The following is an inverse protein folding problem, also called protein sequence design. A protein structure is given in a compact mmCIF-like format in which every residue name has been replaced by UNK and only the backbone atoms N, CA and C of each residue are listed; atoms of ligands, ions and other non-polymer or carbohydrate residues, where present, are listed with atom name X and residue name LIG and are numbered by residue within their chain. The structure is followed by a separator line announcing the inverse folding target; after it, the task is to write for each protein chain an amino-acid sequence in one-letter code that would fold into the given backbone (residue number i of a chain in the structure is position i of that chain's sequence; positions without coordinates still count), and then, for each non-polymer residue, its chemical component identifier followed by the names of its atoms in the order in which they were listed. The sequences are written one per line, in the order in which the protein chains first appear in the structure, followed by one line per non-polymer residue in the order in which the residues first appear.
data_IF_370365571154
#
_entry.id   IF_370365571154
#
_cell.length_a   1.000
_cell.length_b   1.000
_cell.length_c   1.000
_cell.angle_alpha   90.00
_cell.angle_beta   90.00
_cell.angle_gamma   90.00
#
_symmetry.space_group_name_H-M   'P 1'
#
loop_
_entity.id
_entity.type
_entity.pdbx_description
1 polymer ?
#
# COMPACT_ATOMS: atom_id res chain seq x y z
N UNK A 1 13.48 -38.75 12.91
CA UNK A 1 13.29 -38.50 11.45
C UNK A 1 11.80 -37.46 10.76
N UNK A 2 12.28 -36.36 10.90
CA UNK A 2 11.30 -35.29 11.15
C UNK A 2 10.56 -34.84 9.53
N UNK A 3 10.59 -36.07 8.55
CA UNK A 3 9.87 -35.47 7.29
C UNK A 3 8.75 -35.03 7.29
N UNK A 4 8.07 -33.66 8.00
CA UNK A 4 6.84 -33.62 7.55
C UNK A 4 6.46 -33.41 6.19
N UNK A 5 6.11 -34.18 5.24
CA UNK A 5 6.03 -34.26 3.94
C UNK A 5 5.33 -33.03 3.84
N UNK A 6 5.25 -31.80 4.23
CA UNK A 6 4.19 -30.89 4.18
C UNK A 6 3.97 -30.49 2.11
N UNK A 7 3.00 -30.57 1.44
CA UNK A 7 3.03 -30.76 0.40
C UNK A 7 2.77 -29.14 -0.16
N UNK A 8 4.19 -28.31 0.22
CA UNK A 8 4.22 -27.10 0.01
C UNK A 8 3.95 -26.52 -1.48
N UNK A 9 3.69 -27.78 -2.08
CA UNK A 9 3.77 -27.53 -3.89
C UNK A 9 2.21 -27.00 -4.12
N UNK A 10 1.49 -28.13 -3.18
CA UNK A 10 -0.24 -28.06 -3.41
C UNK A 10 -0.66 -26.39 -2.99
N UNK A 11 0.18 -26.58 -1.78
CA UNK A 11 -0.24 -25.10 -1.04
C UNK A 11 0.10 -23.64 -2.19
N UNK A 12 1.26 -23.90 -2.63
CA UNK A 12 1.84 -22.98 -3.45
C UNK A 12 0.79 -23.18 -4.68
N UNK A 13 0.20 -23.33 -5.19
CA UNK A 13 0.01 -24.04 -6.55
C UNK A 13 -1.28 -24.09 -6.34
N UNK A 14 -2.26 -22.37 -5.59
CA UNK A 14 -3.88 -21.98 -5.63
C UNK A 14 -4.00 -21.42 -6.29
N UNK A 15 -5.22 -21.80 -6.96
CA UNK A 15 -5.84 -20.43 -8.35
C UNK A 15 -5.88 -19.18 -7.43
N UNK A 16 -6.00 -18.82 -6.39
CA UNK A 16 -6.00 -17.60 -5.41
C UNK A 16 -4.47 -17.31 -5.51
N UNK A 17 -3.46 -17.73 -5.89
CA UNK A 17 -1.83 -17.07 -5.71
C UNK A 17 -1.97 -15.92 -6.47
N UNK A 18 -2.09 -16.11 -8.27
CA UNK A 18 -2.31 -15.32 -9.21
C UNK A 18 -3.15 -13.68 -8.27
N UNK A 19 -4.41 -13.87 -7.92
CA UNK A 19 -4.65 -12.87 -6.96
C UNK A 19 -4.39 -12.01 -6.21
N UNK A 20 -3.72 -12.89 -5.13
CA UNK A 20 -2.69 -12.66 -3.87
C UNK A 20 -1.54 -11.98 -4.10
N UNK A 21 -0.99 -12.20 -5.61
CA UNK A 21 0.31 -11.49 -6.18
C UNK A 21 -0.15 -10.38 -6.73
N UNK A 22 -1.17 -10.24 -7.35
CA UNK A 22 -1.60 -8.91 -7.89
C UNK A 22 -1.97 -8.05 -7.12
N UNK A 23 -2.46 -8.03 -5.98
CA UNK A 23 -2.69 -7.58 -4.99
C UNK A 23 -1.44 -6.94 -3.99
N UNK A 24 -0.84 -7.67 -3.45
CA UNK A 24 0.62 -7.64 -3.29
C UNK A 24 1.88 -6.67 -4.17
N UNK A 25 1.87 -6.84 -5.27
CA UNK A 25 2.01 -5.71 -6.28
C UNK A 25 1.70 -4.75 -6.31
N UNK A 26 0.31 -4.22 -6.27
CA UNK A 26 -0.39 -3.25 -6.41
C UNK A 26 -0.32 -2.46 -5.43
N UNK A 27 -0.41 -2.93 -3.76
CA UNK A 27 -0.08 -2.75 -2.64
C UNK A 27 1.86 -2.12 -3.02
N UNK A 28 2.77 -2.95 -3.34
CA UNK A 28 4.16 -2.40 -3.43
C UNK A 28 4.09 -1.26 -4.17
N UNK A 29 3.34 -1.47 -5.55
CA UNK A 29 3.32 -0.09 -6.29
C UNK A 29 2.63 1.53 -5.73
N UNK A 30 1.93 1.18 -4.75
CA UNK A 30 1.34 2.34 -4.08
C UNK A 30 1.96 2.94 -3.20
N UNK A 31 3.24 2.03 -2.00
CA UNK A 31 4.20 2.62 -1.15
C UNK A 31 5.16 3.08 -2.11
N UNK A 32 5.53 2.50 -3.10
CA UNK A 32 6.65 3.29 -4.24
C UNK A 32 6.45 4.23 -4.53
N UNK A 33 5.32 4.76 -4.98
CA UNK A 33 4.89 6.25 -5.63
C UNK A 33 4.79 7.38 -4.65
N UNK A 34 4.20 6.88 -3.22
CA UNK A 34 4.40 7.55 -2.05
C UNK A 34 6.23 8.18 -2.19
N UNK A 35 6.93 7.14 -1.65
CA UNK A 35 8.12 6.82 -1.32
C UNK A 35 9.40 7.60 -2.48
N UNK A 36 8.95 7.83 -3.62
CA UNK A 36 9.26 8.19 -4.89
C UNK A 36 9.20 9.85 -4.71
N UNK A 37 7.84 10.29 -4.65
CA UNK A 37 6.97 11.19 -4.04
C UNK A 37 8.03 12.14 -2.84
N UNK A 38 7.93 11.22 -1.92
CA UNK A 38 8.62 11.81 -0.85
C UNK A 38 9.91 12.25 -0.93
N UNK A 39 11.18 11.05 -1.17
CA UNK A 39 12.03 11.39 -1.22
C UNK A 39 13.06 11.88 -2.69
N UNK A 40 11.88 12.56 -3.54
CA UNK A 40 12.31 13.51 -4.39
C UNK A 40 12.24 15.31 -3.82
N UNK A 41 11.51 15.31 -2.75
CA UNK A 41 11.43 16.61 -1.78
C UNK A 41 12.18 16.58 -0.59
N UNK A 42 13.51 15.90 -0.14
CA UNK A 42 14.07 16.12 0.72
C UNK A 42 15.34 16.10 0.36
N UNK A 43 16.75 16.85 0.37
CA UNK A 43 17.83 16.82 0.55
C UNK A 43 18.69 16.47 1.79
N UNK A 44 17.89 17.71 2.91
CA UNK A 44 18.95 17.56 4.06
C UNK A 44 19.04 16.76 5.15
N UNK A 45 19.78 15.83 5.29
CA UNK A 45 19.88 14.73 6.52
C UNK A 45 18.74 14.73 7.38
N UNK A 46 18.68 16.09 8.60
CA UNK A 46 17.73 15.83 9.68
C UNK A 46 16.77 16.11 9.35
N UNK A 47 16.07 17.09 8.26
CA UNK A 47 14.75 16.56 7.90
C UNK A 47 14.39 15.59 6.98
N UNK A 48 15.63 14.93 6.51
CA UNK A 48 15.08 13.35 6.16
C UNK A 48 14.45 12.40 7.40
N UNK A 49 15.50 12.55 8.20
CA UNK A 49 15.25 11.44 9.10
C UNK A 49 14.27 11.51 9.78
N UNK A 50 12.91 12.47 9.93
CA UNK A 50 11.75 12.77 10.83
C UNK A 50 10.64 12.83 9.53
N UNK A 51 10.83 13.12 8.22
CA UNK A 51 9.97 12.93 7.20
C UNK A 51 10.52 11.53 6.88
N UNK A 52 11.09 10.75 6.41
CA UNK A 52 11.47 9.34 6.47
C UNK A 52 10.78 8.40 7.67
N UNK A 53 11.11 8.69 8.74
CA UNK A 53 10.27 8.14 9.84
C UNK A 53 8.96 8.11 9.51
N UNK A 54 8.11 8.87 9.30
CA UNK A 54 6.55 9.07 9.08
C UNK A 54 6.42 8.67 7.79
N UNK A 55 6.82 8.12 6.98
CA UNK A 55 6.45 7.56 5.42
C UNK A 55 6.95 6.05 5.79
N UNK A 56 7.70 5.55 6.37
CA UNK A 56 8.11 4.44 6.55
C UNK A 56 7.08 3.99 7.92
N UNK A 57 6.16 4.27 8.42
CA UNK A 57 5.27 4.07 9.31
C UNK A 57 4.24 3.53 8.29
N UNK A 58 4.11 3.87 7.16
CA UNK A 58 2.72 3.78 6.08
C UNK A 58 2.85 2.67 6.36
N UNK A 59 3.21 1.76 5.73
CA UNK A 59 2.84 0.27 5.09
C UNK A 59 2.47 -0.67 6.76
N UNK A 60 2.69 0.05 7.59
CA UNK A 60 2.62 -0.35 9.05
C UNK A 60 1.15 -0.16 9.54
N UNK A 61 0.40 0.90 8.57
CA UNK A 61 -0.97 1.31 9.38
C UNK A 61 -1.78 0.16 9.39
N UNK A 62 -1.76 -0.61 8.52
CA UNK A 62 -2.60 -1.84 8.57
C UNK A 62 -2.42 -2.74 10.09
N UNK A 63 -2.00 -2.66 10.48
CA UNK A 63 -1.51 -3.46 11.41
C UNK A 63 -2.84 -3.43 12.95
N UNK A 64 -3.30 -1.84 13.21
CA UNK A 64 -4.05 -1.67 13.81
C UNK A 64 -5.44 -2.40 13.78
N UNK A 65 -5.75 -2.89 12.52
CA UNK A 65 -6.76 -3.62 11.98
C UNK A 65 -7.16 -4.57 12.30
N UNK A 66 -6.04 -5.69 13.05
CA UNK A 66 -5.54 -7.01 12.70
C UNK A 66 -6.79 -7.55 13.52
N UNK A 67 -6.10 -6.94 14.93
CA UNK A 67 -7.12 -7.16 16.11
C UNK A 67 -8.74 -7.45 15.43
N UNK A 68 -9.38 -6.61 15.45
CA UNK A 68 -10.31 -6.27 14.78
C UNK A 68 -11.26 -7.31 13.46
N UNK A 69 -10.15 -7.41 12.66
CA UNK A 69 -10.38 -8.00 11.60
C UNK A 69 -10.35 -9.70 11.65
N UNK A 70 -9.70 -10.22 12.46
CA UNK A 70 -9.17 -11.56 13.27
C UNK A 70 -10.56 -12.07 14.61
N UNK A 71 -11.13 -11.20 15.07
CA UNK A 71 -12.34 -11.13 15.75
C UNK A 71 -13.19 -11.47 14.53
N UNK A 72 -13.65 -10.56 13.91
CA UNK A 72 -15.00 -10.37 12.50
C UNK A 72 -14.29 -9.99 11.26
N UNK A 73 -13.89 -11.52 10.29
CA UNK A 73 -13.34 -10.91 9.15
C UNK A 73 -14.40 -10.39 7.84
N UNK A 74 -15.55 -10.40 8.23
CA UNK A 74 -17.15 -10.29 7.70
C UNK A 74 -17.55 -8.60 8.18
N UNK A 75 -16.72 -8.81 9.30
CA UNK A 75 -17.55 -7.05 10.04
C UNK A 75 -17.25 -5.55 9.36
N UNK A 76 -17.95 -4.79 9.94
CA UNK A 76 -17.53 -3.32 9.01
C UNK A 76 -16.35 -2.92 9.02
N UNK A 77 -15.60 -2.90 10.14
CA UNK A 77 -14.60 -2.86 10.23
C UNK A 77 -13.40 -3.42 9.27
N UNK A 78 -13.21 -4.94 8.64
CA UNK A 78 -12.85 -5.06 7.85
C UNK A 78 -13.06 -5.33 6.13
N UNK A 79 -14.64 -4.78 6.41
CA UNK A 79 -15.06 -4.20 4.87
C UNK A 79 -14.59 -2.58 4.99
N UNK A 80 -14.15 -1.82 5.51
CA UNK A 80 -14.44 -0.44 5.53
C UNK A 80 -12.76 -0.28 5.29
N UNK A 81 -12.19 -1.17 6.13
CA UNK A 81 -10.68 -1.40 6.16
C UNK A 81 -9.73 -1.85 4.62
N UNK A 82 -10.70 -2.84 4.07
CA UNK A 82 -10.62 -2.87 2.94
C UNK A 82 -10.46 -2.03 1.65
N UNK A 83 -11.47 -0.80 1.74
CA UNK A 83 -11.57 0.38 0.60
C UNK A 83 -10.55 0.91 1.00
N UNK A 84 -9.94 1.00 2.03
CA UNK A 84 -8.78 2.30 2.58
C UNK A 84 -7.85 2.20 1.18
N UNK A 85 -7.37 2.85 0.08
CA UNK A 85 -6.32 2.36 -0.36
C UNK A 85 -4.45 1.86 0.41
N UNK A 86 -4.36 2.36 1.31
CA UNK A 86 -3.12 2.05 2.15
C UNK A 86 -3.16 0.81 2.97
N UNK A 87 -4.37 0.67 3.22
CA UNK A 87 -4.66 -0.67 3.99
C UNK A 87 -4.93 -1.80 3.41
N UNK A 88 -5.94 -1.79 2.31
CA UNK A 88 -6.25 -2.67 1.28
C UNK A 88 -5.56 -3.40 0.86
N UNK A 89 -4.45 -3.49 0.55
CA UNK A 89 -3.61 -4.56 0.15
C UNK A 89 -3.48 -5.63 1.26
N UNK A 90 -3.14 -5.47 2.68
CA UNK A 90 -2.80 -6.29 3.70
C UNK A 90 -3.69 -6.76 4.37
N UNK A 91 -5.30 -6.06 4.20
CA UNK A 91 -6.37 -5.63 4.43
C UNK A 91 -7.01 -7.26 3.91
N UNK A 92 -7.12 -7.11 2.15
CA UNK A 92 -7.46 -8.27 1.41
C UNK A 92 -6.74 -9.52 1.98
N UNK A 93 -5.47 -9.51 1.98
CA UNK A 93 -4.85 -10.83 1.94
C UNK A 93 -5.03 -11.20 3.14
N UNK A 94 -5.31 -10.60 4.37
CA UNK A 94 -5.62 -10.91 5.48
C UNK A 94 -7.14 -11.73 5.76
N UNK A 95 -7.83 -11.40 5.08
CA UNK A 95 -9.49 -11.55 5.09
C UNK A 95 -9.86 -12.66 4.29
N UNK A 96 -8.85 -12.55 3.30
CA UNK A 96 -8.85 -13.50 1.76
C UNK A 96 -8.22 -15.01 2.51
N UNK A 97 -7.44 -14.77 3.72
CA UNK A 97 -7.08 -16.09 3.98
C UNK A 97 -7.50 -16.57 5.50
N UNK A 98 -9.04 -15.87 6.25
CA UNK A 98 -9.37 -15.86 7.41
C UNK A 98 -10.93 -16.21 6.63
N UNK A 99 -11.55 -16.33 5.04
CA UNK A 99 -12.78 -16.56 5.29
C UNK A 99 -12.78 -17.58 4.46
N UNK A 100 -13.84 -18.48 4.42
CA UNK A 100 -14.21 -19.85 3.58
C UNK A 100 -14.56 -19.25 2.15
N UNK A 101 -15.20 -18.42 2.23
CA UNK A 101 -16.30 -17.48 1.20
C UNK A 101 -15.63 -16.18 0.93
N UNK A 102 -15.57 -16.30 -0.43
CA UNK A 102 -14.46 -14.99 -1.06
C UNK A 102 -15.54 -13.90 -1.56
N UNK A 103 -15.98 -12.41 -0.52
CA UNK A 103 -16.60 -11.55 -1.46
C UNK A 103 -15.82 -11.07 -2.39
N UNK A 104 -16.31 -11.84 -3.57
CA UNK A 104 -15.98 -11.30 -4.76
C UNK A 104 -16.41 -9.01 -5.37
N UNK A 105 -17.49 -9.00 -4.38
CA UNK A 105 -17.99 -8.01 -5.05
C UNK A 105 -16.88 -6.62 -4.32
N UNK A 106 -16.66 -7.26 -3.05
CA UNK A 106 -15.79 -6.25 -2.03
C UNK A 106 -14.25 -6.37 -2.95
N UNK A 107 -14.11 -7.37 -3.05
CA UNK A 107 -12.86 -7.63 -3.41
C UNK A 107 -12.61 -6.91 -5.19
N UNK A 108 -13.52 -6.62 -5.63
CA UNK A 108 -13.46 -6.31 -7.26
C UNK A 108 -13.86 -4.57 -6.94
N UNK A 109 -14.55 -4.07 -6.36
CA UNK A 109 -14.52 -2.57 -5.23
C UNK A 109 -12.53 -2.38 -5.20
N UNK A 110 -12.90 -2.90 -4.05
CA UNK A 110 -11.51 -2.58 -3.35
C UNK A 110 -10.36 -2.62 -4.47
N UNK A 111 -10.24 -3.30 -5.36
CA UNK A 111 -9.05 -3.59 -6.49
C UNK A 111 -9.26 -1.88 -7.57
N UNK A 112 -10.21 -1.99 -8.02
CA UNK A 112 -10.96 -0.66 -8.83
C UNK A 112 -10.23 0.18 -8.16
N UNK A 113 -10.56 0.56 -6.02
CA UNK A 113 -9.91 2.05 -5.70
C UNK A 113 -8.49 2.07 -5.32
N UNK A 114 -8.09 0.20 -5.61
CA UNK A 114 -6.60 0.28 -5.15
C UNK A 114 -5.89 0.83 -6.51
N UNK A 115 -6.32 0.56 -7.56
CA UNK A 115 -5.44 0.84 -8.93
C UNK A 115 -5.88 2.48 -9.23
N UNK A 116 -7.34 2.81 -9.19
CA UNK A 116 -7.17 4.06 -9.20
C UNK A 116 -6.37 5.13 -8.43
N UNK A 117 -6.08 4.57 -6.96
CA UNK A 117 -5.01 5.53 -5.87
C UNK A 117 -3.45 5.22 -6.20
N UNK A 118 -3.14 3.73 -7.00
CA UNK A 118 -1.90 4.00 -7.41
C UNK A 118 -1.82 4.89 -8.30
N UNK A 119 -2.60 4.82 -9.72
CA UNK A 119 -2.41 5.63 -10.56
C UNK A 119 -2.55 7.28 -10.33
N UNK A 120 -3.21 7.58 -9.54
CA UNK A 120 -3.50 8.85 -9.19
C UNK A 120 -1.87 9.69 -8.40
N UNK A 121 -1.39 7.74 -7.72
CA UNK A 121 -0.53 8.57 -6.57
C UNK A 121 0.84 8.35 -7.17
N UNK A 122 0.80 7.62 -8.50
CA UNK A 122 1.97 7.78 -9.44
C UNK A 122 2.18 8.93 -10.43
N UNK A 123 0.95 9.08 -10.79
CA UNK A 123 0.98 10.44 -11.39
C UNK A 123 1.09 11.97 -10.34
N UNK A 124 0.99 11.80 -8.99
CA UNK A 124 1.28 13.19 -8.59
C UNK A 124 3.10 12.98 -8.18
N UNK A 125 3.43 11.68 -8.00
CA UNK A 125 4.49 11.68 -7.27
C UNK A 125 5.58 12.00 -8.81
N UNK A 126 5.35 11.16 -9.85
CA UNK A 126 5.73 11.68 -11.22
C UNK A 126 6.25 13.42 -11.37
N UNK A 127 4.89 14.31 -11.03
CA UNK A 127 5.15 15.58 -11.06
C UNK A 127 6.03 15.79 -10.18
N UNK A 128 5.70 15.64 -9.04
CA UNK A 128 6.92 16.06 -7.78
C UNK A 128 8.24 15.69 -8.41
N UNK A 129 8.46 14.57 -8.54
CA UNK A 129 10.35 13.95 -8.94
C UNK A 129 10.32 15.05 -9.93
N UNK A 130 9.80 15.01 -11.01
CA UNK A 130 9.78 16.09 -12.12
C UNK A 130 10.48 17.75 -11.57
N UNK A 131 10.12 18.07 -10.93
CA UNK A 131 9.75 19.43 -10.08
C UNK A 131 10.83 19.30 -9.15
N UNK A 132 11.05 18.72 -8.57
CA UNK A 132 11.94 18.49 -7.15
C UNK A 132 13.47 18.00 -7.36
N UNK A 133 13.79 17.47 -8.59
CA UNK A 133 14.81 16.66 -8.72
C UNK A 133 15.90 18.43 -9.66
N UNK A 134 15.21 19.28 -9.92
CA UNK A 134 15.24 20.68 -10.15
C UNK A 134 16.15 21.59 -9.06
N UNK A 135 15.38 21.22 -7.48
CA UNK A 135 15.78 21.85 -6.57
C UNK A 135 16.92 21.24 -5.99
N UNK A 136 18.14 22.20 -6.15
CA UNK A 136 19.63 21.69 -5.20
C UNK A 136 19.58 22.70 -4.11
N UNK A 137 19.91 21.68 -3.21
CA UNK A 137 20.22 22.82 -1.93
C UNK A 137 19.59 23.08 -1.18
N UNK A 138 17.89 22.61 -1.41
CA UNK A 138 16.63 23.00 -0.50
C UNK A 138 15.70 21.92 -0.56
N UNK A 139 15.12 21.45 0.51
CA UNK A 139 14.19 20.70 0.99
C UNK A 139 12.96 21.36 0.48
N UNK A 140 11.57 20.87 -0.05
CA UNK A 140 10.51 21.50 -0.92
C UNK A 140 9.90 21.66 0.34
N UNK A 141 8.87 22.72 1.03
CA UNK A 141 7.55 22.98 1.65
C UNK A 141 6.66 22.48 1.00
N UNK A 142 5.59 22.11 1.93
CA UNK A 142 4.06 21.37 1.66
C UNK A 142 3.43 22.45 0.77
N UNK A 143 3.82 24.03 0.76
CA UNK A 143 3.32 24.76 0.01
C UNK A 143 3.53 24.81 -1.35
N UNK A 144 4.81 24.64 -1.65
CA UNK A 144 5.84 24.46 -3.02
C UNK A 144 5.56 23.52 -3.63
N UNK A 145 5.26 22.16 -2.86
CA UNK A 145 4.84 20.86 -3.50
C UNK A 145 3.32 21.22 -4.00
N UNK A 146 2.16 21.43 -3.41
CA UNK A 146 0.73 21.89 -3.75
C UNK A 146 1.14 22.37 -4.80
N UNK A 147 1.51 23.63 -5.03
CA UNK A 147 1.65 24.48 -6.42
C UNK A 147 2.48 23.44 -7.46
N UNK A 148 3.69 22.91 -7.43
CA UNK A 148 3.64 21.71 -8.75
C UNK A 148 2.57 20.68 -8.58
N UNK A 149 1.82 20.16 -8.10
CA UNK A 149 0.66 19.93 -8.21
C UNK A 149 -0.24 20.23 -9.08
N UNK A 150 -0.54 21.56 -9.01
CA UNK A 150 -1.31 22.47 -10.00
C UNK A 150 -0.80 22.61 -11.27
N UNK A 151 0.35 22.27 -11.30
CA UNK A 151 1.10 22.50 -12.67
C UNK A 151 1.10 21.34 -13.23
#
# INVERSE_FOLDING_TARGET
AWRYELPVMEYLFVPELLLLLAISIAGYLMFAAIFVGIGATVEDMTATSNFQGIVMMLPFLPLIFIGPILANPSGIIAQVATYFPLTSPSILILRLSLLDEWPWVEIIIALIILLASIWLLMKLAGKVFKTGILLYGKNATPSEIWKWLRY
#
